data_IF_736179448245
#
_entry.id   IF_736179448245
#
_cell.length_a   1.000
_cell.length_b   1.000
_cell.length_c   1.000
_cell.angle_alpha   90.00
_cell.angle_beta   90.00
_cell.angle_gamma   90.00
#
_symmetry.space_group_name_H-M   'P 1'
#
loop_
_entity.id
_entity.type
_entity.pdbx_description
1 polymer ?
#
# COMPACT_ATOMS: atom_id res chain seq x y z
N UNK A 1 1.79 15.16 8.39
CA UNK A 1 1.80 13.59 8.14
C UNK A 1 0.54 13.58 7.52
N UNK A 2 0.36 13.03 6.43
CA UNK A 2 -0.42 13.67 5.68
C UNK A 2 -0.91 11.86 5.82
N UNK A 3 -2.27 11.57 6.24
CA UNK A 3 -3.15 10.19 6.16
C UNK A 3 -3.27 9.81 4.94
N UNK A 4 -2.80 8.26 4.38
CA UNK A 4 -3.53 8.08 3.10
C UNK A 4 -5.12 7.80 3.37
N UNK A 5 -5.69 8.52 2.35
CA UNK A 5 -7.27 8.76 2.69
C UNK A 5 -7.53 7.12 2.31
N UNK A 6 -7.76 6.27 2.61
CA UNK A 6 -7.86 4.76 2.59
C UNK A 6 -9.51 4.40 2.40
N UNK A 7 -10.67 5.60 2.69
CA UNK A 7 -11.84 5.30 2.81
C UNK A 7 -11.46 5.62 1.36
N UNK A 8 -11.64 6.65 0.72
CA UNK A 8 -11.21 7.57 -0.84
C UNK A 8 -11.22 6.39 -2.02
N UNK A 9 -9.51 5.12 -1.09
CA UNK A 9 -8.80 4.27 -1.91
C UNK A 9 -9.94 3.44 -1.94
N UNK A 10 -10.53 2.92 -1.11
CA UNK A 10 -11.26 1.75 -0.60
C UNK A 10 -12.38 2.23 -1.76
N UNK A 11 -13.18 3.12 -2.04
CA UNK A 11 -14.32 3.82 -2.90
C UNK A 11 -14.37 3.84 -4.46
N UNK A 12 -13.03 4.28 -4.56
CA UNK A 12 -12.12 4.13 -5.87
C UNK A 12 -11.91 2.93 -6.56
N UNK A 13 -11.49 1.87 -5.79
CA UNK A 13 -10.73 0.53 -5.79
C UNK A 13 -12.66 -0.58 -6.03
N UNK A 14 -13.29 -0.41 -4.95
CA UNK A 14 -14.22 -1.57 -4.71
C UNK A 14 -15.29 -1.06 -5.35
N UNK A 15 -15.81 0.05 -5.83
CA UNK A 15 -16.89 1.40 -6.11
C UNK A 15 -16.89 1.91 -7.76
N UNK A 16 -15.83 2.40 -7.64
CA UNK A 16 -15.32 2.71 -8.86
C UNK A 16 -14.98 1.61 -10.00
N UNK A 17 -14.29 1.33 -9.59
CA UNK A 17 -13.30 -0.29 -10.61
C UNK A 17 -14.10 -1.52 -10.06
N UNK A 18 -14.63 -1.58 -9.39
CA UNK A 18 -15.73 -2.79 -9.60
C UNK A 18 -15.12 -3.90 -8.89
N UNK A 19 -13.51 -3.75 -8.49
CA UNK A 19 -12.94 -4.71 -8.00
C UNK A 19 -13.80 -5.64 -6.69
N UNK A 20 -13.31 -6.70 -6.42
CA UNK A 20 -13.37 -7.76 -5.70
C UNK A 20 -12.17 -7.37 -4.08
N UNK A 21 -12.64 -7.49 -3.22
CA UNK A 21 -12.12 -6.91 -2.30
C UNK A 21 -10.53 -7.93 -2.27
N UNK A 22 -10.81 -8.92 -2.70
CA UNK A 22 -9.64 -9.92 -3.17
C UNK A 22 -8.54 -9.47 -3.98
N UNK A 23 -9.15 -9.06 -4.92
CA UNK A 23 -8.68 -8.42 -6.46
C UNK A 23 -7.87 -7.16 -6.05
N UNK A 24 -8.83 -6.43 -5.33
CA UNK A 24 -7.56 -5.10 -4.57
C UNK A 24 -6.61 -5.34 -4.06
N UNK A 25 -7.02 -6.14 -3.15
CA UNK A 25 -5.81 -6.35 -2.20
C UNK A 25 -4.33 -7.36 -3.02
N UNK A 26 -4.97 -8.63 -3.97
CA UNK A 26 -4.07 -8.90 -4.96
C UNK A 26 -3.30 -7.83 -6.30
N UNK A 27 -3.86 -6.62 -5.90
CA UNK A 27 -3.56 -5.76 -6.78
C UNK A 27 -1.87 -4.80 -6.24
N UNK A 28 -0.47 -4.77 -7.26
CA UNK A 28 0.12 -3.82 -6.20
C UNK A 28 -0.26 -2.35 -6.57
N UNK A 29 -0.07 -1.31 -5.68
CA UNK A 29 -0.57 0.13 -5.72
C UNK A 29 -0.27 1.17 -7.21
N UNK A 30 0.79 0.30 -8.13
CA UNK A 30 1.03 0.84 -9.17
C UNK A 30 -0.06 0.26 -10.41
N UNK A 31 -0.43 -0.56 -10.28
CA UNK A 31 -1.74 -1.28 -11.17
C UNK A 31 -2.88 -0.52 -11.27
N UNK A 32 -2.97 -0.81 -9.10
CA UNK A 32 -4.07 0.28 -8.84
C UNK A 32 -4.25 1.59 -9.44
N UNK A 33 -3.50 2.17 -9.61
CA UNK A 33 -3.08 3.67 -10.10
C UNK A 33 -3.26 4.08 -11.44
N UNK A 34 -2.33 2.89 -12.29
CA UNK A 34 -3.08 2.98 -13.36
C UNK A 34 -4.44 2.62 -14.02
N UNK A 35 -5.21 1.56 -13.22
CA UNK A 35 -6.48 1.76 -12.94
C UNK A 35 -7.24 2.91 -12.67
N UNK A 36 -7.08 3.15 -11.76
CA UNK A 36 -7.53 4.75 -11.75
C UNK A 36 -7.50 5.74 -12.64
N UNK A 37 -6.60 5.52 -13.67
CA UNK A 37 -6.21 6.56 -14.45
C UNK A 37 -5.46 7.79 -13.81
N UNK A 38 -4.47 7.33 -13.02
CA UNK A 38 -3.58 7.96 -12.28
C UNK A 38 -2.48 7.48 -12.91
N UNK A 39 -1.84 8.62 -13.54
CA UNK A 39 -0.36 8.49 -14.52
C UNK A 39 0.33 7.75 -12.95
N UNK A 40 0.99 7.36 -12.56
CA UNK A 40 1.78 6.95 -12.41
C UNK A 40 3.38 7.32 -12.27
N UNK A 41 3.31 8.73 -12.67
CA UNK A 41 4.68 9.55 -12.90
C UNK A 41 5.25 10.19 -11.59
N UNK A 42 5.27 9.15 -10.89
CA UNK A 42 6.09 9.03 -9.70
C UNK A 42 7.11 7.59 -10.19
N UNK A 43 8.21 8.34 -10.65
CA UNK A 43 9.30 7.75 -11.17
C UNK A 43 9.56 6.02 -10.27
N UNK A 44 9.96 4.91 -10.72
CA UNK A 44 9.97 3.74 -9.68
C UNK A 44 10.53 4.06 -8.54
N UNK A 45 10.63 3.65 -7.64
CA UNK A 45 11.17 3.54 -6.11
C UNK A 45 12.27 3.07 -6.21
N UNK A 46 13.38 3.75 -6.51
CA UNK A 46 15.02 3.82 -6.68
C UNK A 46 15.51 2.80 -5.47
N UNK A 47 16.28 1.53 -6.13
CA UNK A 47 16.39 1.12 -4.78
C UNK A 47 17.46 1.65 -3.64
N UNK A 48 18.04 3.01 -3.60
CA UNK A 48 18.23 3.18 -2.73
C UNK A 48 17.24 4.47 -1.54
N UNK A 49 15.95 4.80 -2.84
CA UNK A 49 14.95 4.88 -1.37
C UNK A 49 13.57 3.94 -0.92
N UNK A 50 14.10 2.70 -1.29
CA UNK A 50 13.49 1.65 -0.47
C UNK A 50 14.72 1.50 0.64
N UNK A 51 15.83 1.55 0.17
CA UNK A 51 16.64 1.20 1.66
C UNK A 51 16.95 2.49 2.51
N UNK A 52 16.75 3.58 1.62
CA UNK A 52 16.45 4.65 3.05
C UNK A 52 14.88 4.62 3.78
N UNK A 53 14.44 3.66 3.04
CA UNK A 53 12.82 3.65 3.72
C UNK A 53 12.79 2.47 4.83
N UNK A 54 13.83 1.52 4.31
CA UNK A 54 13.81 0.19 5.37
C UNK A 54 15.23 0.91 6.61
N UNK A 55 15.96 1.77 6.03
CA UNK A 55 17.21 2.19 7.49
C UNK A 55 15.93 2.90 8.47
N UNK A 56 14.59 3.70 8.37
CA UNK A 56 13.80 4.66 8.41
C UNK A 56 12.76 4.45 9.63
N UNK A 57 12.26 3.47 9.29
CA UNK A 57 11.35 1.94 9.47
C UNK A 57 11.90 0.70 9.60
N UNK A 58 12.66 0.27 10.31
CA UNK A 58 13.45 -0.88 10.56
C UNK A 58 11.90 -1.51 11.23
N UNK A 59 11.91 -2.79 10.56
CA UNK A 59 11.06 -3.96 10.89
C UNK A 59 10.81 -4.29 12.15
N UNK A 60 10.56 -4.04 13.31
CA UNK A 60 10.59 -4.31 14.92
C UNK A 60 10.04 -5.90 14.89
N UNK A 61 10.70 -6.94 14.95
CA UNK A 61 10.09 -8.39 15.11
C UNK A 61 9.10 -8.26 16.05
N UNK A 62 8.10 -8.49 16.28
CA UNK A 62 6.63 -8.29 17.20
C UNK A 62 6.97 -9.56 18.16
N UNK A 63 7.88 -9.10 19.42
CA UNK A 63 8.06 -10.20 20.35
C UNK A 63 7.11 -9.64 21.01
N UNK A 64 5.67 -10.39 20.89
CA UNK A 64 4.52 -10.57 22.11
C UNK A 64 3.88 -11.44 21.67
N UNK A 65 3.97 -12.89 21.29
CA UNK A 65 3.77 -14.13 21.85
C UNK A 65 3.60 -13.97 22.95
N UNK A 66 3.32 -13.56 23.82
CA UNK A 66 2.87 -14.28 25.30
C UNK A 66 1.39 -14.99 25.62
N UNK A 67 1.18 -16.17 25.09
CA UNK A 67 0.23 -16.95 25.63
C UNK A 67 -0.40 -16.54 26.88
N UNK A 68 -1.60 -16.46 27.08
CA UNK A 68 -2.57 -16.23 27.93
C UNK A 68 -2.84 -17.55 28.32
N UNK A 69 -2.52 -18.32 29.12
CA UNK A 69 -3.16 -19.39 29.52
C UNK A 69 -3.80 -19.74 31.30
#
# INVERSE_FOLDING_TARGET
MERLDWTGLMRAGMQGLRLRPDEFWSLTPAELALMLGIDPASAPMTRSRLEALAADWPDRKSKQEVTHG
#
